data_IF_692840931215
#
_entry.id   IF_692840931215
#
_cell.length_a   1.000
_cell.length_b   1.000
_cell.length_c   1.000
_cell.angle_alpha   90.00
_cell.angle_beta   90.00
_cell.angle_gamma   90.00
#
_symmetry.space_group_name_H-M   'P 1'
#
loop_
_entity.id
_entity.type
_entity.pdbx_description
1 polymer ?
#
# COMPACT_ATOMS: atom_id res chain seq x y z
N UNK A 1 -7.33 -4.87 0.92
CA UNK A 1 -6.68 -3.96 1.88
C UNK A 1 -7.20 -3.76 3.12
N UNK A 2 -8.68 -3.68 3.04
CA UNK A 2 -9.13 -3.36 4.81
C UNK A 2 -8.70 -4.84 5.39
N UNK A 3 -9.06 -6.16 5.26
CA UNK A 3 -8.32 -7.57 6.00
C UNK A 3 -6.64 -7.75 5.99
N UNK A 4 -6.25 -6.82 5.09
CA UNK A 4 -4.68 -6.77 5.37
C UNK A 4 -4.44 -5.52 5.96
N UNK A 5 -5.17 -5.01 7.04
CA UNK A 5 -5.04 -3.90 8.07
C UNK A 5 -4.83 -2.61 7.34
N UNK A 6 -4.55 -2.72 6.06
CA UNK A 6 -4.09 -1.22 5.46
C UNK A 6 -5.71 -0.41 5.58
N UNK A 7 -5.78 0.75 5.73
CA UNK A 7 -6.71 2.11 5.54
C UNK A 7 -6.78 1.94 4.15
N UNK A 8 -8.33 1.85 4.20
CA UNK A 8 -9.00 1.74 2.58
C UNK A 8 -10.37 2.55 2.65
N UNK A 9 -11.17 2.76 1.72
CA UNK A 9 -12.21 2.58 1.41
C UNK A 9 -12.84 0.95 1.24
N UNK A 10 -14.02 0.44 1.52
CA UNK A 10 -14.44 -0.72 1.12
C UNK A 10 -15.77 -0.84 0.36
N UNK A 11 -15.79 -2.24 -0.12
CA UNK A 11 -16.38 -2.83 -1.01
C UNK A 11 -17.53 -3.28 -0.57
N UNK A 12 -19.01 -2.76 -0.62
CA UNK A 12 -20.29 -3.77 -0.05
C UNK A 12 -21.18 -4.28 -1.57
N UNK A 13 -20.98 -3.99 -2.39
CA UNK A 13 -21.14 -5.02 -3.74
C UNK A 13 -21.12 -4.92 -5.11
N UNK A 14 -20.86 -5.71 -6.12
CA UNK A 14 -20.83 -5.19 -7.42
C UNK A 14 -21.91 -5.73 -7.79
N UNK A 15 -22.87 -5.13 -8.80
CA UNK A 15 -24.38 -5.68 -9.21
C UNK A 15 -23.84 -5.91 -11.25
N UNK A 16 -23.94 -7.14 -11.87
CA UNK A 16 -23.25 -6.81 -13.40
C UNK A 16 -25.01 -6.76 -13.97
N UNK A 17 -25.13 -5.85 -15.19
CA UNK A 17 -25.98 -5.46 -15.60
C UNK A 17 -26.12 -6.73 -16.58
N UNK A 18 -27.20 -7.39 -17.19
CA UNK A 18 -27.57 -8.38 -18.34
C UNK A 18 -28.12 -7.92 -19.32
N UNK A 19 -28.24 -6.43 -19.59
CA UNK A 19 -28.44 -5.92 -20.81
C UNK A 19 -27.69 -4.30 -21.49
N UNK A 20 -27.06 -4.21 -20.84
CA UNK A 20 -26.41 -2.72 -20.95
C UNK A 20 -24.58 -3.14 -20.96
N UNK A 21 -24.34 -2.11 -22.21
CA UNK A 21 -22.87 -2.73 -22.37
C UNK A 21 -22.23 -1.09 -22.83
N UNK A 22 -20.88 -0.93 -22.46
CA UNK A 22 -20.44 0.09 -22.32
C UNK A 22 -19.24 -0.10 -23.81
N UNK A 23 -19.44 1.09 -24.93
CA UNK A 23 -18.13 1.25 -26.48
C UNK A 23 -17.21 1.17 -25.50
N UNK A 24 -16.39 0.57 -25.90
CA UNK A 24 -14.80 1.12 -25.23
C UNK A 24 -13.95 0.91 -26.42
N UNK A 25 -12.80 1.78 -26.41
CA UNK A 25 -11.10 1.63 -27.43
C UNK A 25 -10.47 1.07 -27.02
N UNK A 26 -10.30 0.14 -27.13
CA UNK A 26 -8.87 -0.35 -26.99
C UNK A 26 -7.78 -0.34 -27.79
N UNK A 27 -6.56 0.13 -27.88
CA UNK A 27 -5.72 -0.47 -28.46
C UNK A 27 -6.20 -0.40 -30.15
N UNK A 28 -6.91 0.46 -30.55
CA UNK A 28 -7.58 0.51 -31.79
C UNK A 28 -8.77 -0.72 -32.29
N UNK A 29 -9.41 -0.84 -31.88
CA UNK A 29 -10.11 -2.02 -31.22
C UNK A 29 -11.37 -1.25 -30.51
N UNK A 30 -12.36 -1.32 -31.09
CA UNK A 30 -13.90 -1.35 -30.58
C UNK A 30 -14.42 -2.12 -29.75
N UNK A 31 -14.95 -2.50 -28.84
CA UNK A 31 -15.76 -3.68 -28.09
C UNK A 31 -16.50 -3.06 -27.31
N UNK A 32 -17.52 -3.89 -27.64
CA UNK A 32 -18.82 -3.64 -26.44
C UNK A 32 -18.65 -4.69 -24.92
N UNK A 33 -18.38 -3.53 -23.87
CA UNK A 33 -18.22 -4.67 -22.71
C UNK A 33 -19.38 -4.49 -22.06
N UNK A 34 -19.85 -5.28 -21.16
CA UNK A 34 -20.68 -5.48 -20.12
C UNK A 34 -20.55 -4.19 -19.08
N UNK A 35 -21.49 -3.99 -18.65
CA UNK A 35 -21.51 -2.79 -17.69
C UNK A 35 -21.89 -3.56 -16.25
N UNK A 36 -21.29 -3.15 -15.00
CA UNK A 36 -21.19 -3.72 -13.70
C UNK A 36 -21.53 -2.20 -12.68
N UNK A 37 -21.66 -2.03 -12.03
CA UNK A 37 -21.93 -1.11 -10.70
C UNK A 37 -21.03 -1.73 -9.36
N UNK A 38 -20.35 -1.16 -9.07
CA UNK A 38 -19.51 -1.40 -7.66
C UNK A 38 -19.74 -0.15 -6.24
N UNK A 39 -20.71 -0.87 -5.58
CA UNK A 39 -21.13 -0.03 -4.50
C UNK A 39 -19.63 0.10 -3.61
N UNK A 40 -19.00 1.51 -2.79
CA UNK A 40 -18.12 1.74 -1.98
C UNK A 40 -18.69 2.34 -0.91
N UNK A 41 -18.01 1.91 0.15
CA UNK A 41 -18.30 2.31 1.61
C UNK A 41 -17.23 2.97 2.22
N UNK A 42 -17.41 4.55 2.82
CA UNK A 42 -16.48 5.05 3.63
C UNK A 42 -16.56 6.09 4.37
N UNK A 43 -16.24 6.67 5.22
CA UNK A 43 -16.60 7.99 5.89
C UNK A 43 -16.92 9.43 4.80
N UNK A 44 -15.60 9.20 4.37
CA UNK A 44 -15.98 10.34 2.74
C UNK A 44 -15.33 9.53 1.72
N UNK A 45 -15.33 10.50 0.57
CA UNK A 45 -14.61 9.81 -0.41
C UNK A 45 -14.23 11.42 -1.22
N UNK A 46 -13.86 12.67 -0.17
CA UNK A 46 -13.07 13.13 -0.75
C UNK A 46 -11.43 13.32 -0.78
N UNK A 47 -11.20 14.14 -1.95
CA UNK A 47 -10.03 13.92 -2.43
C UNK A 47 -8.96 15.19 -1.97
N UNK A 48 -7.68 15.09 -2.30
CA UNK A 48 -7.14 16.29 -2.74
C UNK A 48 -7.18 17.18 -3.58
N UNK A 49 -7.43 16.33 -4.53
CA UNK A 49 -8.13 17.11 -5.94
C UNK A 49 -10.06 18.14 -5.35
N UNK A 50 -10.27 17.22 -4.93
CA UNK A 50 -11.26 18.52 -4.14
C UNK A 50 -10.80 19.82 -4.05
N UNK A 51 -9.99 19.65 -2.58
CA UNK A 51 -9.29 20.94 -2.38
C UNK A 51 -8.73 21.78 -2.86
N UNK A 52 -7.76 21.15 -4.17
CA UNK A 52 -7.09 21.62 -5.25
C UNK A 52 -8.09 22.54 -5.77
N UNK A 53 -9.12 22.18 -6.81
CA UNK A 53 -10.00 22.63 -7.50
C UNK A 53 -10.98 24.21 -6.36
N UNK A 54 -11.57 23.46 -5.26
CA UNK A 54 -11.93 24.69 -4.67
C UNK A 54 -10.65 25.71 -3.83
N UNK A 55 -9.46 25.25 -3.33
CA UNK A 55 -8.46 26.73 -3.26
C UNK A 55 -8.13 27.13 -4.16
N UNK A 56 -7.97 26.79 -5.21
CA UNK A 56 -7.49 27.32 -6.67
C UNK A 56 -8.94 28.54 -7.20
N UNK A 57 -9.85 27.93 -6.81
CA UNK A 57 -10.95 29.02 -7.44
C UNK A 57 -11.29 30.47 -6.54
N UNK A 58 -10.88 29.92 -4.96
CA UNK A 58 -10.72 31.06 -4.18
C UNK A 58 -9.53 31.95 -4.10
N UNK A 59 -8.42 31.24 -4.68
CA UNK A 59 -7.69 32.23 -4.98
C UNK A 59 -7.77 32.64 -6.35
N UNK A 60 -7.89 32.49 -7.40
CA UNK A 60 -7.77 32.92 -8.35
C UNK A 60 -9.29 33.97 -8.74
N UNK A 61 -10.23 33.33 -8.90
CA UNK A 61 -11.90 34.41 -8.62
C UNK A 61 -11.18 35.38 -7.56
N UNK A 62 -10.84 35.47 -6.08
CA UNK A 62 -10.53 36.12 -4.74
C UNK A 62 -12.60 36.79 -4.70
N UNK A 63 -13.48 35.70 -4.95
CA UNK A 63 -14.96 36.13 -4.75
C UNK A 63 -15.16 35.22 -3.60
N UNK A 64 -16.00 36.28 -2.59
CA UNK A 64 -16.40 35.69 -1.59
C UNK A 64 -17.04 34.45 -1.55
N UNK A 65 -17.92 34.05 -2.44
CA UNK A 65 -18.54 33.01 -2.53
C UNK A 65 -17.74 31.74 -2.87
N UNK A 66 -16.50 31.94 -3.62
CA UNK A 66 -15.46 30.65 -4.24
C UNK A 66 -14.72 30.25 -2.25
N UNK A 67 -14.45 31.18 -2.06
CA UNK A 67 -13.74 31.58 -0.52
C UNK A 67 -14.65 30.69 0.42
N UNK A 68 -16.32 31.26 0.24
CA UNK A 68 -17.07 30.11 1.75
C UNK A 68 -17.43 28.85 1.05
N UNK A 69 -17.54 28.52 -0.38
CA UNK A 69 -17.79 27.30 -1.17
C UNK A 69 -15.94 26.44 -0.34
N UNK A 70 -14.63 26.77 -0.15
CA UNK A 70 -13.86 26.15 -0.01
C UNK A 70 -14.18 25.82 1.87
N UNK A 71 -14.52 27.12 2.72
CA UNK A 71 -14.73 26.76 4.08
C UNK A 71 -15.99 25.66 3.88
N UNK A 72 -16.45 25.81 3.52
CA UNK A 72 -17.98 24.64 3.53
C UNK A 72 -17.51 23.69 3.07
N UNK A 73 -15.93 22.92 2.51
CA UNK A 73 -15.67 21.84 1.89
C UNK A 73 -14.88 21.34 3.05
N UNK A 74 -14.39 22.23 3.90
CA UNK A 74 -12.70 22.00 4.53
C UNK A 74 -13.84 21.36 6.17
N UNK A 75 -14.98 22.38 6.24
CA UNK A 75 -16.05 22.10 7.62
C UNK A 75 -16.32 20.65 7.34
N UNK A 76 -16.42 20.62 6.17
CA UNK A 76 -16.99 18.53 5.87
C UNK A 76 -16.10 17.96 6.17
N UNK A 77 -15.13 18.22 5.54
CA UNK A 77 -13.66 17.55 6.20
C UNK A 77 -13.13 17.33 7.22
N UNK A 78 -13.15 18.51 7.77
CA UNK A 78 -12.92 18.27 9.66
C UNK A 78 -14.09 17.16 10.25
N UNK A 79 -15.20 17.56 9.74
CA UNK A 79 -16.81 16.61 10.57
C UNK A 79 -16.38 15.29 10.12
N UNK A 80 -15.89 14.78 9.05
CA UNK A 80 -15.95 13.45 8.25
C UNK A 80 -14.72 12.88 8.85
N UNK A 81 -13.78 13.44 8.95
CA UNK A 81 -12.45 12.88 8.31
C UNK A 81 -11.38 13.19 10.23
N UNK A 82 -11.38 14.44 10.06
CA UNK A 82 -11.26 14.83 11.46
C UNK A 82 -11.96 15.62 12.87
N UNK A 83 -12.67 14.39 13.16
CA UNK A 83 -13.66 15.23 13.90
C UNK A 83 -12.87 15.41 15.66
N UNK A 84 -12.19 15.05 15.62
CA UNK A 84 -10.47 15.10 16.80
C UNK A 84 -10.24 16.34 16.92
N UNK A 85 -10.23 17.40 15.74
CA UNK A 85 -9.92 18.61 15.56
C UNK A 85 -10.53 19.48 15.66
N UNK A 86 -11.96 19.26 15.48
CA UNK A 86 -13.31 19.75 16.42
C UNK A 86 -13.06 20.22 17.75
N UNK A 87 -13.15 21.74 18.23
CA UNK A 87 -13.39 21.77 19.58
C UNK A 87 -14.73 22.00 19.64
N UNK A 88 -15.92 21.02 20.65
CA UNK A 88 -17.32 21.57 21.02
C UNK A 88 -17.29 22.88 21.48
N UNK A 89 -16.39 23.94 22.34
CA UNK A 89 -16.84 25.20 22.61
C UNK A 89 -16.60 26.75 21.67
N UNK A 90 -15.58 25.91 20.56
CA UNK A 90 -15.25 26.93 19.56
C UNK A 90 -15.42 26.50 18.19
N UNK A 91 -16.49 26.75 17.63
CA UNK A 91 -16.96 26.89 15.73
C UNK A 91 -16.15 27.27 15.26
N UNK A 92 -14.81 27.70 15.61
CA UNK A 92 -13.93 28.64 14.46
C UNK A 92 -13.32 27.85 13.48
N UNK A 93 -12.97 28.28 12.29
CA UNK A 93 -12.63 27.39 11.52
C UNK A 93 -11.01 27.01 11.43
N UNK A 94 -10.80 28.62 11.51
CA UNK A 94 -8.83 28.26 11.52
C UNK A 94 -8.30 27.65 12.28
N UNK A 95 -8.25 27.81 13.82
CA UNK A 95 -8.13 26.56 14.89
C UNK A 95 -7.99 25.03 14.41
N UNK A 96 -9.33 24.74 14.56
CA UNK A 96 -9.52 23.39 13.62
C UNK A 96 -8.59 22.73 12.89
N UNK A 97 -8.26 23.76 11.27
CA UNK A 97 -7.50 23.32 10.32
C UNK A 97 -6.02 23.51 11.09
N UNK A 98 -5.78 24.51 12.04
CA UNK A 98 -4.05 24.10 12.25
C UNK A 98 -4.15 23.04 12.78
N UNK A 99 -5.20 22.59 13.72
CA UNK A 99 -5.04 21.33 14.55
C UNK A 99 -5.09 19.92 13.47
N UNK A 100 -5.84 20.04 12.37
CA UNK A 100 -5.43 19.04 11.01
C UNK A 100 -4.20 18.66 10.57
N UNK A 101 -3.86 19.95 10.20
CA UNK A 101 -2.12 20.10 9.45
C UNK A 101 -1.41 18.68 9.72
N UNK A 102 -0.87 18.20 11.08
CA UNK A 102 -0.37 17.63 11.24
C UNK A 102 -0.85 16.03 11.37
N UNK A 103 -2.06 15.71 11.92
CA UNK A 103 -2.58 14.71 11.52
C UNK A 103 -2.95 14.16 10.24
N UNK A 104 -2.98 14.99 9.69
CA UNK A 104 -2.98 14.51 7.84
C UNK A 104 -1.42 14.18 7.11
N UNK A 105 -0.81 14.83 7.63
CA UNK A 105 0.62 14.39 7.28
C UNK A 105 0.73 12.79 7.96
N UNK A 106 0.39 12.75 9.48
CA UNK A 106 0.96 11.30 9.91
C UNK A 106 0.19 10.49 9.49
N UNK A 107 -1.14 10.68 9.14
CA UNK A 107 -2.11 9.60 8.74
C UNK A 107 -1.85 9.33 6.75
N UNK A 108 -0.94 10.50 6.20
CA UNK A 108 -0.54 9.88 4.81
C UNK A 108 0.46 9.44 4.91
N UNK A 109 1.65 9.94 5.79
CA UNK A 109 3.36 9.03 6.52
C UNK A 109 2.72 7.48 6.70
N UNK A 110 1.59 7.04 7.97
CA UNK A 110 1.30 5.79 7.56
C UNK A 110 0.70 5.10 6.63
N UNK A 111 0.07 5.89 5.73
CA UNK A 111 -0.75 4.88 4.94
C UNK A 111 0.63 4.34 3.86
N UNK A 112 1.35 5.38 3.53
CA UNK A 112 2.85 4.81 2.41
C UNK A 112 3.54 3.60 3.51
N UNK A 113 3.90 3.63 4.41
CA UNK A 113 4.43 2.56 5.41
C UNK A 113 3.24 0.96 5.34
N UNK A 114 2.47 1.69 5.43
CA UNK A 114 1.31 0.00 5.46
C UNK A 114 1.39 -0.33 4.04
N UNK A 115 1.09 0.44 2.50
CA UNK A 115 1.27 0.11 1.25
C UNK A 115 2.44 -0.45 1.16
N UNK A 116 3.32 -0.13 1.56
CA UNK A 116 5.00 -1.01 1.64
C UNK A 116 4.93 -2.49 2.60
N UNK A 117 4.43 -2.24 3.16
CA UNK A 117 4.27 -3.49 4.30
C UNK A 117 4.06 -4.77 3.75
N UNK A 118 2.64 -4.25 2.65
CA UNK A 118 2.26 -5.67 1.95
C UNK A 118 2.15 -5.83 0.31
N UNK A 119 3.47 -4.61 -0.46
CA UNK A 119 3.38 -4.58 -1.57
C UNK A 119 3.13 -4.22 -2.30
N UNK A 120 2.32 -3.11 -1.98
CA UNK A 120 0.98 -2.43 -2.57
C UNK A 120 1.50 -1.18 -3.25
N UNK A 121 1.47 -1.23 -4.59
CA UNK A 121 2.23 -0.13 -5.61
C UNK A 121 -0.16 0.50 -6.47
N UNK A 122 -0.36 1.91 -6.09
CA UNK A 122 -1.31 2.57 -6.79
C UNK A 122 -0.63 2.67 -8.30
N UNK A 123 0.50 3.13 -8.51
CA UNK A 123 0.32 3.44 -10.10
C UNK A 123 -0.24 4.68 -10.62
N UNK A 124 -0.92 5.15 -9.91
CA UNK A 124 -1.51 6.19 -10.38
C UNK A 124 -1.78 8.16 -9.08
N UNK A 125 -0.62 7.99 -7.67
CA UNK A 125 -0.97 8.33 -6.69
C UNK A 125 -0.82 10.07 -7.05
N UNK A 126 -1.86 10.68 -8.38
CA UNK A 126 -2.19 11.99 -8.41
C UNK A 126 -3.37 12.19 -6.41
N UNK A 127 -3.79 14.06 -7.36
CA UNK A 127 -4.36 14.21 -6.11
C UNK A 127 -5.76 13.47 -5.96
N UNK A 128 -6.07 13.68 -7.65
CA UNK A 128 -7.42 13.12 -7.37
C UNK A 128 -8.03 11.33 -6.94
N UNK A 129 -7.09 10.63 -6.97
CA UNK A 129 -6.56 9.23 -6.56
C UNK A 129 -6.24 9.12 -4.69
N UNK A 130 -5.92 10.47 -4.27
CA UNK A 130 -5.44 10.50 -2.86
C UNK A 130 -6.45 11.21 -2.09
N UNK A 131 -6.54 10.24 -1.21
CA UNK A 131 -7.81 10.48 -0.26
C UNK A 131 -7.30 11.11 1.30
N UNK A 132 -8.26 12.43 1.40
CA UNK A 132 -7.75 13.57 2.40
C UNK A 132 -7.50 12.74 4.12
N UNK A 133 -8.55 12.18 4.06
CA UNK A 133 -8.31 11.29 5.40
C UNK A 133 -7.84 9.80 5.39
N UNK A 134 -6.73 10.13 4.69
CA UNK A 134 -5.49 8.74 4.92
C UNK A 134 -6.03 7.74 4.25
N UNK A 135 -6.76 6.97 3.75
CA UNK A 135 -7.36 5.61 3.34
C UNK A 135 -6.86 5.46 1.21
N UNK A 136 -6.82 3.71 1.35
CA UNK A 136 -6.53 3.76 -0.09
C UNK A 136 -8.06 4.03 -0.70
N UNK A 137 -7.96 5.21 -1.90
CA UNK A 137 -9.18 5.36 -2.17
C UNK A 137 -9.13 4.54 -3.69
N UNK A 138 -8.87 4.57 -4.48
CA UNK A 138 -8.64 4.07 -5.85
C UNK A 138 -7.86 2.93 -6.17
N UNK A 139 -8.61 2.13 -6.87
CA UNK A 139 -8.22 0.78 -7.15
C UNK A 139 -8.03 0.46 -8.78
N UNK A 140 -7.55 1.84 -9.53
CA UNK A 140 -7.40 1.67 -11.16
C UNK A 140 -6.68 0.83 -11.50
N UNK A 141 -5.44 1.32 -11.73
CA UNK A 141 -4.15 0.12 -12.28
C UNK A 141 -3.43 0.28 -11.24
N UNK A 142 -4.04 -0.43 -10.06
CA UNK A 142 -3.16 -0.95 -8.80
C UNK A 142 -2.84 -2.58 -9.28
N UNK A 143 -1.23 -2.85 -8.07
CA UNK A 143 -0.39 -3.69 -8.31
C UNK A 143 0.19 -4.00 -7.01
N UNK A 144 0.20 -5.72 -6.43
CA UNK A 144 0.99 -6.22 -5.67
C UNK A 144 1.90 -6.23 -6.17
N UNK A 145 3.59 -6.26 -5.53
CA UNK A 145 4.83 -6.18 -5.51
C UNK A 145 4.49 -8.56 -6.00
N UNK A 146 4.64 -8.75 -7.25
CA UNK A 146 5.75 -10.35 -7.02
C UNK A 146 6.74 -10.15 -6.83
N UNK A 147 7.42 -10.54 -8.23
CA UNK A 147 8.85 -9.60 -7.91
C UNK A 147 9.53 -8.57 -7.30
N UNK A 148 9.98 -8.44 -6.16
CA UNK A 148 10.82 -7.17 -5.89
C UNK A 148 11.53 -6.23 -6.62
N UNK A 149 10.77 -4.84 -7.42
CA UNK A 149 11.25 -4.03 -7.82
C UNK A 149 10.98 -2.92 -7.45
N UNK A 150 11.89 -2.04 -7.25
CA UNK A 150 11.80 -0.75 -6.41
C UNK A 150 11.29 0.29 -7.32
N UNK A 151 11.09 -0.10 -8.65
CA UNK A 151 10.90 0.88 -9.94
C UNK A 151 9.85 0.34 -10.38
N UNK A 152 8.67 -0.85 -9.78
CA UNK A 152 7.91 -1.10 -10.60
C UNK A 152 6.80 -0.14 -10.26
N UNK A 153 5.76 0.08 -11.39
CA UNK A 153 4.70 0.86 -11.83
C UNK A 153 3.74 0.42 -12.22
N UNK A 154 2.28 -0.14 -11.49
CA UNK A 154 1.11 -0.87 -12.07
C UNK A 154 0.92 0.33 -13.16
N UNK A 155 0.81 1.00 -13.52
CA UNK A 155 0.67 1.95 -14.55
C UNK A 155 1.52 2.11 -15.58
N UNK A 156 1.23 1.92 -17.24
CA UNK A 156 2.16 2.22 -17.97
C UNK A 156 1.88 3.65 -18.22
N UNK A 157 1.17 4.29 -18.15
CA UNK A 157 1.13 5.92 -18.02
C UNK A 157 1.52 6.62 -16.58
N UNK A 158 1.84 5.76 -15.65
CA UNK A 158 2.59 6.83 -14.75
C UNK A 158 4.14 6.78 -14.52
N UNK A 159 4.66 6.23 -15.19
CA UNK A 159 5.95 6.83 -15.23
C UNK A 159 6.81 6.25 -13.93
N UNK A 160 8.23 6.33 -13.69
CA UNK A 160 8.73 6.39 -12.81
C UNK A 160 8.44 7.24 -11.56
N UNK A 161 7.55 8.08 -11.36
CA UNK A 161 7.28 8.78 -10.25
C UNK A 161 5.93 8.14 -9.41
N UNK A 162 5.32 7.56 -10.11
CA UNK A 162 4.16 6.57 -9.70
C UNK A 162 4.94 5.34 -8.83
N UNK A 163 6.30 5.04 -8.63
CA UNK A 163 6.83 3.40 -8.96
C UNK A 163 6.46 3.70 -7.15
N UNK A 164 6.65 1.76 -7.26
CA UNK A 164 6.58 1.75 -5.61
C UNK A 164 7.41 2.53 -4.56
N UNK A 165 8.65 2.62 -5.01
CA UNK A 165 10.09 3.23 -4.27
C UNK A 165 9.55 4.90 -4.21
N UNK A 166 8.74 5.56 -5.10
CA UNK A 166 8.55 7.10 -5.05
C UNK A 166 7.41 7.17 -4.76
N UNK A 167 6.13 6.61 -4.52
CA UNK A 167 4.93 6.88 -3.71
C UNK A 167 4.82 7.43 -2.20
N UNK A 168 6.18 7.58 -1.23
CA UNK A 168 6.10 8.31 -0.39
C UNK A 168 6.28 9.88 -1.39
N UNK A 169 6.84 9.88 -1.90
CA UNK A 169 7.42 11.10 -2.85
C UNK A 169 5.72 11.80 -3.17
N UNK A 170 5.36 11.21 -4.29
CA UNK A 170 3.98 11.24 -4.64
C UNK A 170 3.03 11.84 -3.31
N UNK A 171 2.98 11.32 -1.92
CA UNK A 171 2.23 11.49 -0.96
C UNK A 171 2.62 13.24 -0.49
N UNK A 172 4.00 13.00 -0.25
CA UNK A 172 4.78 14.79 -0.15
C UNK A 172 3.96 15.77 -1.26
N UNK A 173 3.80 15.74 -2.52
CA UNK A 173 3.25 16.35 -3.27
C UNK A 173 1.69 16.65 -3.10
N UNK A 174 1.00 15.50 -3.25
CA UNK A 174 -0.42 15.40 -2.63
C UNK A 174 -0.44 16.25 -1.50
N UNK A 175 0.64 15.76 -0.17
CA UNK A 175 0.33 16.79 1.08
C UNK A 175 0.61 18.14 1.05
N UNK A 176 1.53 18.47 0.18
CA UNK A 176 1.76 20.34 -0.04
C UNK A 176 0.89 20.54 -0.78
N UNK A 177 0.18 19.62 -1.86
CA UNK A 177 -1.47 20.82 -2.49
C UNK A 177 -2.34 20.85 -1.40
N UNK A 178 -2.87 20.12 -0.66
CA UNK A 178 -3.71 19.86 -0.21
C UNK A 178 -3.52 21.14 1.01
N UNK A 179 -2.11 21.50 1.59
CA UNK A 179 -1.92 22.62 2.62
C UNK A 179 -2.03 23.98 1.67
N UNK A 180 -1.78 24.07 0.77
CA UNK A 180 -1.92 25.10 -0.45
C UNK A 180 -2.90 25.41 -0.59
N UNK A 181 -3.82 24.70 -1.16
CA UNK A 181 -5.25 24.79 -0.87
C UNK A 181 -6.04 25.46 -0.17
N UNK A 182 -5.40 25.53 1.46
CA UNK A 182 -6.10 26.08 2.26
C UNK A 182 -5.70 27.52 2.75
N UNK A 183 -4.52 27.72 1.94
CA UNK A 183 -3.53 29.15 2.29
C UNK A 183 -4.19 30.32 2.55
N UNK A 184 -5.45 30.25 1.71
CA UNK A 184 -6.32 31.63 1.64
C UNK A 184 -7.18 31.97 2.71
N UNK A 185 -7.19 30.52 3.61
CA UNK A 185 -8.34 30.71 4.77
C UNK A 185 -7.25 30.74 6.01
N UNK A 186 -5.74 30.66 5.96
CA UNK A 186 -4.89 30.63 7.07
C UNK A 186 -3.96 31.78 6.90
N UNK A 187 -3.48 32.40 8.38
CA UNK A 187 -3.09 33.59 8.42
C UNK A 187 -1.28 33.18 8.51
N UNK A 188 -0.68 34.42 8.91
CA UNK A 188 1.04 33.77 8.47
C UNK A 188 1.31 32.67 9.59
N UNK A 189 0.76 32.59 10.87
CA UNK A 189 1.29 31.32 11.65
C UNK A 189 0.78 30.06 11.24
N UNK A 190 -0.91 30.13 11.06
CA UNK A 190 -1.44 28.87 10.05
C UNK A 190 -0.29 28.63 8.55
N UNK A 191 -0.36 29.14 8.25
CA UNK A 191 0.71 28.89 6.97
C UNK A 191 2.37 28.65 7.09
N UNK A 192 2.37 28.89 8.16
CA UNK A 192 4.02 28.43 8.80
C UNK A 192 4.35 27.33 9.03
N UNK A 193 2.90 26.71 9.98
CA UNK A 193 2.30 25.59 10.25
C UNK A 193 2.60 24.40 9.69
N UNK A 194 2.00 25.11 8.29
CA UNK A 194 1.71 24.00 6.99
C UNK A 194 2.88 23.76 6.41
N UNK A 195 3.85 24.82 6.34
CA UNK A 195 5.19 24.54 5.86
C UNK A 195 6.10 23.57 6.79
N UNK A 196 5.71 23.71 8.16
CA UNK A 196 6.59 22.95 8.89
C UNK A 196 6.29 21.66 8.51
N UNK A 197 4.68 21.25 9.37
CA UNK A 197 5.08 20.15 8.44
C UNK A 197 4.83 19.78 7.42
N UNK A 198 5.31 19.81 6.19
CA UNK A 198 5.72 19.48 4.96
C UNK A 198 7.73 19.66 4.83
N UNK A 199 7.89 20.59 6.39
CA UNK A 199 9.22 19.95 6.66
C UNK A 199 9.68 18.66 7.01
N UNK A 200 8.75 18.44 8.49
CA UNK A 200 8.61 17.20 9.11
C UNK A 200 8.32 15.92 8.62
N UNK A 201 7.57 15.61 7.81
CA UNK A 201 6.92 15.23 6.50
C UNK A 201 8.00 13.67 6.24
N UNK A 202 9.51 14.01 5.93
CA UNK A 202 10.15 13.10 6.04
C UNK A 202 10.71 12.26 7.49
N UNK A 203 10.56 12.77 8.47
CA UNK A 203 10.49 12.23 9.83
C UNK A 203 9.82 11.22 10.02
N UNK A 204 8.50 11.61 9.75
CA UNK A 204 7.24 11.19 9.92
C UNK A 204 6.95 9.75 8.74
N UNK A 205 7.60 9.99 8.35
CA UNK A 205 7.77 8.80 7.46
C UNK A 205 8.75 8.11 7.41
N UNK A 206 10.15 7.80 7.96
CA UNK A 206 11.54 7.40 8.39
C UNK A 206 10.24 6.51 10.01
N UNK A 207 9.85 7.45 10.67
CA UNK A 207 9.35 6.50 11.82
C UNK A 207 7.89 5.65 11.70
N UNK A 208 6.74 5.72 10.35
CA UNK A 208 6.14 4.74 10.13
C UNK A 208 6.74 3.79 9.37
N UNK A 209 7.90 4.12 8.42
CA UNK A 209 8.54 3.16 7.72
C UNK A 209 9.52 2.15 8.77
N UNK A 210 9.89 2.34 10.05
CA UNK A 210 10.83 2.19 10.71
C UNK A 210 9.79 0.73 11.84
N UNK A 211 8.46 1.76 12.09
CA UNK A 211 7.59 0.47 12.78
C UNK A 211 7.30 -0.72 12.10
N UNK A 212 7.19 -0.46 11.28
CA UNK A 212 6.30 -1.65 10.05
C UNK A 212 7.67 -2.47 9.31
N UNK A 213 8.93 -1.84 9.43
CA UNK A 213 9.89 -3.24 8.95
C UNK A 213 10.41 -3.42 10.43
N UNK A 214 10.36 -2.98 11.73
CA UNK A 214 11.17 -3.28 12.73
C UNK A 214 9.73 -4.78 12.82
N UNK A 215 8.71 -4.91 12.95
CA UNK A 215 7.63 -5.71 12.68
C UNK A 215 8.02 -6.83 11.82
N UNK A 216 8.08 -6.46 10.75
CA UNK A 216 8.30 -7.91 9.16
C UNK A 216 9.29 -8.38 9.67
N UNK A 217 10.80 -7.67 10.39
CA UNK A 217 11.93 -8.70 10.75
C UNK A 217 11.72 -9.29 11.99
N UNK A 218 10.56 -8.69 12.97
CA UNK A 218 10.50 -9.56 14.46
C UNK A 218 11.71 -9.20 14.87
N UNK A 219 11.71 -8.01 14.77
CA UNK A 219 12.47 -6.99 15.65
C UNK A 219 11.55 -6.26 16.73
N UNK A 220 11.83 -5.79 17.96
CA UNK A 220 11.16 -5.48 19.19
C UNK A 220 11.58 -3.66 19.09
N UNK A 221 12.99 -3.73 18.72
CA UNK A 221 13.27 -1.81 18.86
C UNK A 221 14.00 -1.71 17.28
N UNK A 222 14.03 -0.62 16.60
CA UNK A 222 14.68 -0.16 15.62
C UNK A 222 15.66 0.94 15.99
N UNK A 223 16.62 0.17 14.67
CA UNK A 223 18.45 0.91 15.83
C UNK A 223 19.27 1.06 14.06
N UNK A 224 20.16 1.74 14.45
CA UNK A 224 20.90 1.50 13.09
C UNK A 224 21.33 0.23 12.82
N UNK A 225 21.58 -0.56 13.02
CA UNK A 225 21.97 -1.99 12.83
C UNK A 225 20.18 -2.35 12.32
N UNK A 226 19.70 -2.45 12.68
CA UNK A 226 18.15 -3.34 12.32
C UNK A 226 17.67 -2.23 10.89
N UNK A 227 18.33 -1.21 10.31
CA UNK A 227 18.01 -0.06 9.41
C UNK A 227 19.01 -0.95 8.32
N UNK A 228 20.23 -1.03 8.76
CA UNK A 228 21.41 -1.62 7.81
C UNK A 228 20.61 -3.27 7.50
N UNK A 229 20.39 -3.99 8.40
CA UNK A 229 20.07 -5.38 8.23
C UNK A 229 18.57 -4.98 6.60
N UNK A 230 17.76 -3.94 7.36
CA UNK A 230 16.80 -4.05 6.03
C UNK A 230 17.18 -3.83 4.71
N UNK A 231 17.73 -2.73 5.10
CA UNK A 231 18.51 -2.26 3.47
C UNK A 231 19.44 -3.39 2.62
N UNK A 232 20.01 -3.88 3.48
CA UNK A 232 20.77 -5.27 2.77
C UNK A 232 19.70 -6.43 2.41
N UNK A 233 18.85 -6.04 2.94
CA UNK A 233 17.68 -7.43 2.88
C UNK A 233 17.12 -7.21 1.62
N UNK A 234 16.71 -5.45 1.12
CA UNK A 234 16.02 -5.23 -0.04
C UNK A 234 16.92 -5.63 -1.20
N UNK A 235 18.23 -4.91 -0.97
CA UNK A 235 19.28 -5.31 -2.13
C UNK A 235 19.26 -6.86 -2.38
N UNK A 236 19.36 -7.49 -1.44
CA UNK A 236 19.23 -9.00 -1.60
C UNK A 236 18.32 -9.51 -2.48
N UNK A 237 16.80 -8.77 -1.98
CA UNK A 237 15.59 -9.18 -2.74
C UNK A 237 15.74 -9.20 -3.98
N UNK A 238 15.88 -7.45 -4.45
CA UNK A 238 16.30 -7.12 -5.77
C UNK A 238 17.66 -8.00 -6.56
N UNK A 239 18.24 -8.10 -6.50
CA UNK A 239 19.50 -8.86 -7.00
C UNK A 239 19.11 -9.98 -7.59
N UNK A 240 18.55 -10.82 -6.36
CA UNK A 240 18.09 -12.13 -6.30
C UNK A 240 16.49 -12.69 -7.08
N UNK A 241 16.21 -11.73 -7.83
CA UNK A 241 14.91 -11.23 -7.98
C UNK A 241 13.62 -12.20 -7.28
N UNK A 242 13.53 -11.90 -6.23
CA UNK A 242 12.67 -12.55 -5.08
C UNK A 242 11.44 -11.76 -4.70
N UNK A 243 10.38 -12.96 -4.58
CA UNK A 243 9.46 -12.72 -4.92
C UNK A 243 8.59 -12.30 -3.34
N UNK A 244 7.93 -10.32 -3.29
CA UNK A 244 7.72 -9.85 -2.02
C UNK A 244 7.20 -10.61 -0.80
N UNK A 245 5.83 -11.08 -1.20
CA UNK A 245 5.15 -11.76 -0.29
C UNK A 245 5.34 -13.29 0.05
N UNK A 246 6.07 -13.56 -0.53
CA UNK A 246 6.44 -15.25 -0.22
C UNK A 246 7.59 -15.31 0.61
N UNK A 247 8.93 -14.24 0.33
CA UNK A 247 9.87 -13.89 1.51
C UNK A 247 9.61 -13.53 2.20
N UNK A 248 8.89 -12.47 2.59
CA UNK A 248 8.69 -12.44 4.28
C UNK A 248 7.82 -12.87 4.56
N UNK A 249 7.50 -13.96 4.24
CA UNK A 249 6.17 -14.85 4.77
C UNK A 249 7.22 -15.89 5.22
N UNK A 250 7.79 -16.73 4.57
CA UNK A 250 9.10 -17.47 4.91
C UNK A 250 10.43 -17.30 5.53
N UNK A 251 10.58 -15.73 5.84
CA UNK A 251 11.11 -15.43 6.87
C UNK A 251 10.95 -15.42 8.35
N UNK A 252 9.57 -15.92 8.31
CA UNK A 252 9.17 -16.56 9.90
C UNK A 252 9.13 -17.74 10.00
N UNK A 253 9.36 -18.73 9.30
CA UNK A 253 9.23 -19.89 8.98
C UNK A 253 11.33 -20.18 9.11
N UNK A 254 11.87 -19.28 8.54
CA UNK A 254 13.37 -19.44 8.76
C UNK A 254 13.53 -19.13 10.36
N UNK A 255 13.16 -18.35 11.29
CA UNK A 255 12.46 -17.70 12.28
C UNK A 255 12.27 -18.39 13.49
N UNK A 256 11.43 -19.11 13.04
CA UNK A 256 10.25 -20.52 13.64
C UNK A 256 11.81 -21.45 14.16
N UNK A 257 12.18 -22.38 13.39
CA UNK A 257 13.31 -23.08 13.16
C UNK A 257 14.70 -23.01 12.93
N UNK A 258 15.29 -21.57 13.71
CA UNK A 258 16.71 -21.16 13.33
C UNK A 258 17.70 -22.01 13.86
N UNK A 259 17.54 -23.10 14.99
CA UNK A 259 18.18 -23.59 15.80
C UNK A 259 18.51 -24.89 15.08
N UNK A 260 17.52 -25.67 14.46
CA UNK A 260 17.63 -27.14 13.57
C UNK A 260 18.37 -26.31 12.41
N UNK A 261 17.78 -25.26 11.65
CA UNK A 261 18.67 -24.67 10.19
C UNK A 261 19.95 -24.23 10.38
N UNK A 262 20.46 -23.42 11.95
CA UNK A 262 21.86 -22.87 12.23
C UNK A 262 22.81 -24.78 12.00
N UNK A 263 22.36 -25.13 12.94
CA UNK A 263 22.84 -26.92 13.10
C UNK A 263 22.99 -27.71 12.24
N UNK A 264 22.02 -27.90 10.68
CA UNK A 264 22.09 -28.58 10.06
C UNK A 264 22.70 -27.69 8.37
N UNK A 265 23.45 -26.44 8.45
CA UNK A 265 23.68 -25.47 7.52
C UNK A 265 22.59 -25.34 6.54
N UNK A 266 21.11 -25.20 6.41
CA UNK A 266 20.83 -25.40 5.45
C UNK A 266 19.32 -23.71 5.95
N UNK A 267 20.14 -22.99 6.40
CA UNK A 267 19.17 -21.53 6.29
C UNK A 267 18.86 -21.56 5.03
N UNK A 268 18.65 -21.49 3.66
CA UNK A 268 18.29 -21.11 2.89
C UNK A 268 16.71 -21.97 2.33
N UNK A 269 16.89 -23.34 2.62
CA UNK A 269 16.14 -24.08 2.87
C UNK A 269 14.61 -23.54 2.51
N UNK A 270 14.00 -22.90 3.52
CA UNK A 270 12.96 -22.13 3.62
C UNK A 270 12.76 -21.44 2.45
N UNK A 271 13.72 -20.61 2.25
CA UNK A 271 14.21 -19.60 1.30
C UNK A 271 12.98 -19.99 -0.07
N UNK A 272 13.89 -21.04 -0.84
CA UNK A 272 14.60 -21.60 -1.92
C UNK A 272 12.70 -21.08 -2.78
N UNK A 273 11.83 -21.52 -2.29
CA UNK A 273 10.55 -21.43 -3.36
C UNK A 273 10.20 -19.79 -3.57
N UNK A 274 11.23 -18.98 -3.05
CA UNK A 274 10.55 -17.29 -2.98
C UNK A 274 11.67 -16.91 -4.19
N UNK A 275 12.74 -17.51 -4.95
CA UNK A 275 13.09 -16.44 -6.13
C UNK A 275 12.44 -16.98 -7.49
N UNK A 276 12.63 -16.12 -8.49
CA UNK A 276 12.12 -16.20 -9.52
C UNK A 276 13.13 -16.66 -10.46
N UNK A 277 14.56 -16.52 -10.32
CA UNK A 277 15.78 -17.18 -11.00
C UNK A 277 16.53 -17.76 -9.83
N UNK A 278 17.09 -18.92 -10.46
CA UNK A 278 18.15 -19.61 -9.27
C UNK A 278 19.43 -18.81 -8.79
N UNK A 279 19.76 -18.92 -7.39
CA UNK A 279 20.65 -18.34 -6.73
C UNK A 279 22.13 -18.62 -7.30
N UNK A 280 22.97 -17.82 -7.62
CA UNK A 280 24.82 -18.19 -8.15
C UNK A 280 25.04 -18.02 -6.67
N UNK A 281 26.28 -19.25 -6.81
CA UNK A 281 27.32 -19.37 -5.58
C UNK A 281 27.53 -18.29 -4.53
N UNK A 282 27.64 -16.97 -5.36
CA UNK A 282 27.96 -15.66 -4.30
C UNK A 282 26.53 -15.03 -3.92
N UNK A 283 25.81 -14.94 -4.47
CA UNK A 283 24.12 -14.82 -3.70
C UNK A 283 23.80 -15.86 -2.91
N UNK A 284 24.17 -16.65 -2.85
CA UNK A 284 23.72 -17.73 -1.83
C UNK A 284 24.63 -17.81 -0.68
N UNK A 285 25.87 -17.47 -0.89
CA UNK A 285 26.81 -16.80 0.27
C UNK A 285 26.30 -15.40 1.13
N UNK A 286 25.75 -14.38 -0.30
CA UNK A 286 25.63 -13.26 1.07
C UNK A 286 24.15 -13.18 1.64
N UNK A 287 23.27 -14.08 1.40
CA UNK A 287 22.27 -14.62 1.48
C UNK A 287 22.55 -15.19 3.17
N UNK A 288 22.93 -16.24 3.04
CA UNK A 288 24.00 -16.82 4.23
C UNK A 288 24.32 -16.25 5.14
N UNK A 289 24.97 -15.08 4.95
CA UNK A 289 25.68 -13.75 6.35
C UNK A 289 24.84 -13.19 6.53
N UNK A 290 23.78 -12.78 5.35
CA UNK A 290 22.67 -11.93 5.88
C UNK A 290 21.47 -12.85 6.98
N UNK A 291 21.05 -13.82 6.99
CA UNK A 291 20.31 -14.76 7.69
C UNK A 291 21.03 -14.74 8.68
N UNK A 292 22.25 -15.27 8.91
CA UNK A 292 23.09 -15.74 10.39
C UNK A 292 23.38 -14.13 11.19
N UNK A 293 23.54 -13.23 10.53
CA UNK A 293 23.23 -11.72 11.51
C UNK A 293 21.74 -11.15 11.19
N UNK A 294 20.74 -11.83 10.79
CA UNK A 294 19.90 -11.31 11.23
C UNK A 294 18.87 -12.29 12.42
N UNK A 295 19.54 -13.52 12.31
CA UNK A 295 19.16 -14.46 13.60
C UNK A 295 19.75 -14.30 14.72
N UNK A 296 21.25 -14.12 14.59
CA UNK A 296 22.44 -12.91 15.66
C UNK A 296 21.02 -12.46 16.32
N UNK A 297 20.62 -11.13 15.81
CA UNK A 297 19.82 -10.40 16.11
C UNK A 297 18.57 -10.81 17.00
N UNK A 298 17.98 -11.49 16.44
CA UNK A 298 16.67 -12.39 16.59
C UNK A 298 16.72 -13.34 17.91
N UNK A 299 17.62 -13.58 18.01
CA UNK A 299 17.71 -14.36 19.56
C UNK A 299 17.98 -13.48 20.96
N UNK A 300 18.13 -12.05 21.05
CA UNK A 300 18.11 -11.22 21.56
C UNK A 300 16.39 -10.78 21.93
N UNK A 301 15.56 -11.34 21.27
CA UNK A 301 14.31 -10.51 20.90
C UNK A 301 13.00 -11.33 21.78
N UNK A 302 13.29 -12.61 21.76
CA UNK A 302 12.55 -13.11 22.44
C UNK A 302 12.49 -15.11 22.34
N UNK A 303 11.48 -15.86 22.10
CA UNK A 303 11.07 -17.24 21.96
C UNK A 303 10.78 -17.28 20.40
N UNK A 304 11.37 -18.17 20.27
CA UNK A 304 11.64 -18.66 18.62
C UNK A 304 10.05 -18.48 17.69
N UNK A 305 9.29 -19.07 18.46
CA UNK A 305 8.05 -19.20 17.88
C UNK A 305 7.01 -18.05 18.43
N UNK A 306 7.21 -17.35 18.78
CA UNK A 306 6.19 -16.25 19.47
C UNK A 306 7.33 -14.88 18.45
N UNK A 307 8.47 -14.86 17.72
CA UNK A 307 8.90 -14.08 16.82
C UNK A 307 8.29 -14.69 15.77
N UNK A 308 8.22 -15.78 15.21
CA UNK A 308 7.52 -16.15 13.90
C UNK A 308 5.67 -15.84 13.71
N UNK A 309 5.69 -15.82 15.13
CA UNK A 309 3.95 -15.94 15.18
C UNK A 309 4.04 -14.60 15.01
N UNK A 310 4.62 -13.54 15.74
CA UNK A 310 4.72 -11.82 15.27
C UNK A 310 4.80 -11.36 13.77
N UNK A 311 5.75 -12.28 13.22
CA UNK A 311 5.92 -12.08 11.81
C UNK A 311 4.68 -12.40 11.03
N UNK A 312 4.42 -13.49 11.52
CA UNK A 312 3.37 -13.81 10.42
C UNK A 312 1.61 -13.23 10.61
N UNK A 313 1.65 -12.44 11.51
CA UNK A 313 0.66 -11.23 11.71
C UNK A 313 1.00 -9.93 11.27
N UNK A 314 1.87 -9.67 10.45
CA UNK A 314 2.59 -8.80 10.14
C UNK A 314 2.71 -9.14 8.18
N UNK A 315 3.50 -9.81 8.22
CA UNK A 315 3.80 -10.35 6.81
C UNK A 315 1.92 -11.49 6.44
N UNK A 316 1.92 -10.75 4.87
CA UNK A 316 0.41 -11.34 4.86
C UNK A 316 1.05 -12.65 4.16
N UNK A 317 0.29 -14.00 4.08
CA UNK A 317 0.34 -14.68 2.62
C UNK A 317 0.12 -15.01 1.64
N UNK A 318 -0.91 -14.13 1.72
CA UNK A 318 -2.15 -13.69 0.64
C UNK A 318 -2.51 -12.74 0.40
N UNK A 319 -1.90 -12.29 -0.64
CA UNK A 319 -2.36 -11.00 -1.35
C UNK A 319 -3.31 -10.92 -2.80
N UNK A 320 -3.65 -10.06 -3.33
CA UNK A 320 -4.76 -10.18 -4.60
C UNK A 320 -3.29 -9.69 -5.80
N UNK A 321 -2.49 -11.15 -6.01
CA UNK A 321 -1.70 -10.86 -6.95
C UNK A 321 -2.26 -10.94 -8.75
N UNK A 322 -1.35 -9.85 -9.27
CA UNK A 322 -2.14 -9.96 -11.02
C UNK A 322 -2.74 -11.37 -11.67
N UNK A 323 -1.87 -12.43 -11.19
CA UNK A 323 -1.73 -13.79 -12.12
C UNK A 323 -3.31 -14.34 -11.16
N UNK A 324 -3.39 -14.35 -10.27
CA UNK A 324 -4.75 -14.81 -9.14
C UNK A 324 -5.78 -14.29 -9.75
N UNK A 325 -6.13 -12.47 -9.98
CA UNK A 325 -6.87 -11.69 -10.55
C UNK A 325 -7.17 -12.16 -12.09
N UNK A 326 -6.51 -12.15 -12.58
CA UNK A 326 -6.33 -12.35 -14.16
C UNK A 326 -7.18 -14.12 -14.08
N UNK A 327 -6.90 -15.11 -13.70
CA UNK A 327 -7.70 -16.50 -13.53
C UNK A 327 -9.03 -16.25 -12.77
N UNK A 328 -9.13 -15.52 -12.02
CA UNK A 328 -10.54 -15.07 -11.63
C UNK A 328 -11.04 -14.64 -12.86
N UNK A 329 -10.77 -12.91 -13.50
CA UNK A 329 -11.61 -12.82 -14.26
C UNK A 329 -11.73 -13.76 -15.76
N UNK A 330 -11.10 -14.65 -16.10
CA UNK A 330 -10.96 -15.51 -17.41
C UNK A 330 -12.23 -16.25 -16.69
N UNK A 331 -11.86 -16.87 -15.89
CA UNK A 331 -13.08 -17.85 -15.10
C UNK A 331 -14.16 -17.31 -15.05
N UNK A 332 -14.81 -15.97 -15.15
CA UNK A 332 -15.95 -14.84 -14.24
C UNK A 332 -16.62 -15.15 -15.97
N UNK A 333 -15.43 -14.89 -16.91
CA UNK A 333 -15.75 -14.32 -18.15
C UNK A 333 -16.70 -15.43 -19.09
N UNK A 334 -16.15 -16.62 -18.54
CA UNK A 334 -16.63 -18.31 -19.09
C UNK A 334 -18.21 -18.08 -18.11
N UNK A 335 -18.60 -17.82 -17.13
CA UNK A 335 -19.30 -17.47 -16.20
C UNK A 335 -19.47 -18.53 -14.84
N UNK A 336 -17.93 -18.90 -14.72
CA UNK A 336 -17.30 -19.88 -13.67
C UNK A 336 -17.12 -18.17 -12.32
N UNK A 337 -17.84 -17.99 -11.87
CA UNK A 337 -17.55 -17.43 -10.16
C UNK A 337 -16.57 -17.97 -9.11
N UNK A 338 -16.81 -19.56 -9.05
CA UNK A 338 -16.17 -19.84 -8.14
C UNK A 338 -14.77 -19.83 -7.73
N UNK A 339 -13.69 -19.51 -8.20
CA UNK A 339 -12.42 -18.98 -8.41
C UNK A 339 -12.65 -17.06 -7.83
N UNK A 340 -13.08 -16.38 -8.07
CA UNK A 340 -13.36 -15.20 -7.64
C UNK A 340 -13.66 -15.43 -6.31
N UNK A 341 -15.03 -16.00 -6.11
CA UNK A 341 -15.49 -16.33 -4.26
C UNK A 341 -14.01 -16.72 -3.64
N UNK A 342 -13.68 -18.25 -3.87
CA UNK A 342 -12.79 -18.66 -3.47
C UNK A 342 -11.38 -17.72 -2.89
N UNK A 343 -10.97 -17.25 -4.00
CA UNK A 343 -9.72 -15.79 -3.76
C UNK A 343 -10.83 -14.63 -2.60
N UNK A 344 -11.66 -14.29 -2.70
CA UNK A 344 -12.45 -13.54 -1.68
C UNK A 344 -12.06 -14.10 -0.27
N UNK A 345 -12.64 -15.14 0.04
CA UNK A 345 -12.60 -15.95 1.27
C UNK A 345 -10.82 -16.22 1.53
N UNK A 346 -9.98 -16.33 0.77
CA UNK A 346 -8.75 -16.50 1.24
C UNK A 346 -7.98 -14.84 1.53
N UNK A 347 -9.25 -14.10 0.36
CA UNK A 347 -8.00 -12.04 0.85
C UNK A 347 -9.17 -11.97 2.51
N UNK A 348 -10.00 -12.59 2.37
CA UNK A 348 -10.95 -12.41 3.87
C UNK A 348 -9.90 -12.50 4.96
N UNK A 349 -9.14 -13.52 5.13
CA UNK A 349 -8.19 -14.05 5.73
C UNK A 349 -6.68 -13.80 5.69
N UNK A 350 -6.18 -12.79 5.01
CA UNK A 350 -5.14 -12.84 4.30
C UNK A 350 -3.64 -13.62 5.31
N UNK A 351 -3.29 -13.44 6.69
CA UNK A 351 -2.77 -13.51 7.39
C UNK A 351 -2.58 -15.14 7.76
N UNK A 352 -3.64 -16.01 7.57
CA UNK A 352 -4.46 -17.47 7.92
C UNK A 352 -3.79 -18.42 7.47
N UNK A 353 -3.76 -19.61 7.28
CA UNK A 353 -3.08 -20.96 6.60
C UNK A 353 -3.88 -21.16 5.79
N UNK A 354 -4.49 -21.78 5.11
CA UNK A 354 -5.45 -22.34 3.80
C UNK A 354 -4.77 -23.48 3.13
N UNK A 355 -4.65 -24.67 4.05
CA UNK A 355 -4.21 -26.06 3.19
C UNK A 355 -4.09 -26.10 1.85
N UNK A 356 -5.98 -25.80 1.60
CA UNK A 356 -6.57 -26.46 1.00
C UNK A 356 -5.65 -25.82 -0.61
N UNK A 357 -5.35 -24.38 -0.68
CA UNK A 357 -4.93 -23.42 -0.92
C UNK A 357 -3.93 -23.17 -1.06
N UNK A 358 -2.80 -23.76 -0.41
CA UNK A 358 -1.46 -23.61 -0.35
C UNK A 358 -1.02 -24.12 -1.73
N UNK A 359 -1.02 -24.46 -2.09
CA UNK A 359 0.04 -25.44 -3.41
C UNK A 359 -0.79 -24.11 -4.35
N UNK A 360 -1.79 -24.11 -4.20
CA UNK A 360 -2.10 -23.13 -5.62
C UNK A 360 -1.74 -21.49 -5.75
N UNK A 361 -1.85 -21.07 -4.26
CA UNK A 361 -1.70 -19.44 -4.03
C UNK A 361 -0.52 -19.16 -3.55
N UNK A 362 -0.38 -19.99 -2.72
CA UNK A 362 1.38 -19.79 -2.16
C UNK A 362 2.25 -20.40 -2.70
N UNK A 363 2.55 -19.59 -4.05
CA UNK A 363 3.62 -19.71 -4.83
C UNK A 363 4.31 -18.42 -5.70
N UNK A 364 5.56 -18.63 -6.40
CA UNK A 364 5.29 -18.10 -7.12
C UNK A 364 4.70 -18.06 -8.31
N UNK A 365 4.66 -16.51 -9.40
CA UNK A 365 3.35 -16.48 -10.64
C UNK A 365 4.10 -17.70 -11.25
N UNK A 366 2.61 -18.15 -12.30
CA UNK A 366 3.36 -18.77 -13.34
C UNK A 366 4.39 -18.50 -14.34
N UNK A 367 4.99 -19.51 -15.35
CA UNK A 367 5.32 -18.83 -16.46
C UNK A 367 4.83 -17.49 -17.04
N UNK A 368 4.03 -18.53 -17.66
CA UNK A 368 2.70 -18.36 -18.59
C UNK A 368 2.29 -16.86 -18.13
N UNK A 369 2.08 -16.18 -16.46
CA UNK A 369 1.15 -15.08 -16.45
C UNK A 369 2.12 -14.32 -16.27
N UNK A 370 3.29 -14.71 -16.43
CA UNK A 370 4.40 -13.75 -15.80
C UNK A 370 4.97 -12.39 -16.65
N UNK A 371 4.94 -12.78 -18.11
CA UNK A 371 4.82 -11.50 -19.37
C UNK A 371 3.33 -11.14 -20.17
N UNK A 372 1.91 -11.36 -18.86
CA UNK A 372 0.85 -10.96 -19.17
C UNK A 372 0.52 -9.89 -18.86
N UNK A 373 -0.16 -8.63 -19.51
CA UNK A 373 -0.80 -7.47 -19.14
C UNK A 373 -1.30 -7.79 -18.22
N UNK A 374 -1.30 -7.23 -17.02
CA UNK A 374 -2.52 -7.23 -15.66
C UNK A 374 -3.68 -6.55 -15.99
N UNK A 375 -4.28 -6.72 -14.71
CA UNK A 375 -5.15 -5.46 -14.51
C UNK A 375 -5.09 -4.03 -14.94
N UNK A 376 -3.59 -3.79 -14.98
CA UNK A 376 -3.38 -2.34 -15.10
C UNK A 376 -3.50 -2.26 -17.07
N UNK A 377 -3.70 -3.07 -17.54
CA UNK A 377 -4.10 -2.84 -19.40
C UNK A 377 -5.58 -2.64 -19.40
N UNK A 378 -6.47 -2.54 -18.44
CA UNK A 378 -7.94 -3.13 -18.35
C UNK A 378 -8.33 -1.72 -18.33
N UNK A 379 -7.52 -0.59 -17.50
CA UNK A 379 -8.04 0.68 -16.97
C UNK A 379 -7.89 2.19 -17.82
#
# INVERSE_FOLDING_TARGET
>A
MYHLGVPSTRALCVVMSTSDTALREWVGETLFEPCAMTCRVARSFLRVGHLELFGRRARDFGSAEARLELEQLLRHVLAREYPECLDPQDDSLRPALMRMLRPMGERMAQLMAQWWRVGFCQGNFQSDNCHLGGRTLDFGPFGFLERYNPRYCSWSGGAEHFSFRLQPKAALQNLASAIRAMDCLLDSEGREEGQQVLRDFPALLAEAFAEVRMEKLGLCFWDSDAARLCDELLQLMEASAADWTLLWRRLADVAQDWDELMEGGRLLEPLQGSFYLPLSPELEAAWSRWLLRWLTRLQGEGDCEEVAQQMRRVNPKYVPRNWMLMEAYEAAEAGNFQVAQRLQQIFASPYEEHPEDEARYFRLAPVEMRTRPGVFVMS
#
